data_IF_497102127083
#
_entry.id   IF_497102127083
#
_cell.length_a   1.000
_cell.length_b   1.000
_cell.length_c   1.000
_cell.angle_alpha   90.00
_cell.angle_beta   90.00
_cell.angle_gamma   90.00
#
_symmetry.space_group_name_H-M   'P 1'
#
loop_
_entity.id
_entity.type
_entity.pdbx_description
1 polymer ?
#
# COMPACT_ATOMS: atom_id res chain seq x y z
N UNK A 1 34.99 -1.70 19.73
CA UNK A 1 33.75 -2.83 19.73
C UNK A 1 33.19 -2.88 18.20
N UNK A 2 33.73 -3.59 17.47
CA UNK A 2 33.28 -3.92 15.99
C UNK A 2 31.86 -4.28 16.10
N UNK A 3 31.52 -3.40 15.49
CA UNK A 3 29.65 -3.58 15.53
C UNK A 3 29.96 -4.64 14.36
N UNK A 4 29.52 -5.58 14.38
CA UNK A 4 29.01 -6.83 13.97
C UNK A 4 28.61 -6.36 12.10
N UNK A 5 29.25 -7.20 11.21
CA UNK A 5 28.70 -6.32 9.93
C UNK A 5 27.67 -7.10 9.89
N UNK A 6 26.21 -6.55 10.15
CA UNK A 6 24.74 -6.75 9.83
C UNK A 6 24.30 -6.52 8.50
N UNK A 7 24.98 -6.95 8.07
CA UNK A 7 24.92 -6.68 6.20
C UNK A 7 25.11 -8.15 5.85
N UNK A 8 23.44 -8.35 5.00
CA UNK A 8 23.69 -9.31 4.09
C UNK A 8 24.14 -9.45 2.53
N UNK A 9 25.01 -9.82 2.32
CA UNK A 9 25.26 -9.83 0.29
C UNK A 9 24.18 -10.16 -0.47
N UNK A 10 23.82 -9.55 -1.08
CA UNK A 10 23.40 -9.82 -2.30
C UNK A 10 23.33 -10.82 -3.56
N UNK A 11 22.70 -12.08 -3.47
CA UNK A 11 23.33 -12.70 -4.64
C UNK A 11 23.10 -12.73 -5.99
N UNK A 12 22.61 -11.40 -6.22
CA UNK A 12 22.66 -11.26 -7.89
C UNK A 12 22.00 -9.42 -7.70
N UNK A 13 22.74 -8.73 -7.63
CA UNK A 13 22.45 -7.32 -8.04
C UNK A 13 21.62 -7.00 -9.28
N UNK A 14 22.13 -7.42 -10.44
CA UNK A 14 21.46 -7.07 -11.46
C UNK A 14 20.00 -7.31 -11.94
N UNK A 15 19.61 -8.89 -11.45
CA UNK A 15 18.15 -9.33 -11.13
C UNK A 15 17.36 -8.69 -10.08
N UNK A 16 18.39 -7.93 -8.86
CA UNK A 16 17.31 -7.25 -8.03
C UNK A 16 17.20 -5.77 -8.31
N UNK A 17 18.16 -5.34 -9.56
CA UNK A 17 17.63 -3.78 -10.61
C UNK A 17 16.30 -4.15 -11.17
N UNK A 18 15.80 -5.26 -11.93
CA UNK A 18 15.43 -5.64 -12.70
C UNK A 18 13.91 -5.46 -12.04
N UNK A 19 13.81 -6.22 -11.27
CA UNK A 19 12.75 -6.28 -10.01
C UNK A 19 12.39 -5.27 -9.56
N UNK A 20 13.20 -3.59 -9.17
CA UNK A 20 13.01 -2.75 -8.46
C UNK A 20 12.23 -2.02 -9.44
N UNK A 21 12.67 -2.18 -10.89
CA UNK A 21 12.24 -0.67 -12.15
C UNK A 21 10.49 -1.76 -11.74
N UNK A 22 10.49 -2.70 -12.35
CA UNK A 22 9.19 -3.12 -12.22
C UNK A 22 8.19 -2.74 -11.32
N UNK A 23 8.60 -3.33 -9.76
CA UNK A 23 8.01 -2.63 -8.78
C UNK A 23 7.29 -1.22 -8.48
N UNK A 24 8.71 -0.59 -9.01
CA UNK A 24 8.51 1.09 -8.89
C UNK A 24 7.02 1.44 -10.59
N UNK A 25 7.71 0.60 -11.19
CA UNK A 25 6.76 1.08 -12.35
C UNK A 25 5.40 0.67 -12.64
N UNK A 26 5.33 -0.75 -11.61
CA UNK A 26 3.33 -1.07 -11.24
C UNK A 26 3.16 -0.25 -9.81
N UNK A 27 4.15 0.46 -9.36
CA UNK A 27 3.74 1.32 -8.24
C UNK A 27 3.61 2.91 -8.62
N UNK A 28 3.88 3.64 -9.91
CA UNK A 28 3.42 4.70 -10.91
C UNK A 28 2.00 4.45 -11.13
N UNK A 29 2.03 3.26 -11.91
CA UNK A 29 0.84 3.33 -12.50
C UNK A 29 -0.25 3.03 -11.50
N UNK A 30 -0.19 2.29 -10.25
CA UNK A 30 -1.21 2.01 -9.51
C UNK A 30 -1.63 3.41 -8.94
N UNK A 31 -0.35 4.32 -8.03
CA UNK A 31 -1.02 6.30 -7.98
C UNK A 31 -1.72 6.74 -9.10
N UNK A 32 -1.13 6.51 -10.53
CA UNK A 32 -1.92 7.11 -11.77
C UNK A 32 -3.44 6.64 -11.50
N UNK A 33 -3.62 5.53 -11.76
CA UNK A 33 -5.18 5.14 -11.55
C UNK A 33 -5.67 5.68 -10.15
N UNK A 34 -5.40 5.29 -9.02
CA UNK A 34 -5.60 5.86 -7.77
C UNK A 34 -5.96 7.28 -7.40
N UNK A 35 -5.47 7.98 -8.67
CA UNK A 35 -5.94 9.44 -8.53
C UNK A 35 -6.78 9.54 -8.98
N UNK A 36 -7.29 8.94 -9.75
CA UNK A 36 -8.34 9.13 -11.00
C UNK A 36 -9.92 8.81 -9.96
N UNK A 37 -9.51 7.49 -9.32
CA UNK A 37 -10.57 7.28 -7.93
C UNK A 37 -10.58 8.46 -7.15
N UNK A 38 -9.69 8.91 -6.25
CA UNK A 38 -9.84 9.73 -5.06
C UNK A 38 -10.04 10.89 -6.03
N UNK A 39 -9.61 11.35 -7.31
CA UNK A 39 -10.84 12.72 -8.30
C UNK A 39 -11.99 12.85 -8.14
N UNK A 40 -12.15 11.90 -8.52
CA UNK A 40 -13.30 11.53 -9.51
C UNK A 40 -14.52 11.38 -7.87
N UNK A 41 -13.98 10.65 -6.70
CA UNK A 41 -14.47 10.60 -5.46
C UNK A 41 -14.46 12.26 -4.73
N UNK A 42 -13.78 13.02 -4.67
CA UNK A 42 -14.00 14.51 -4.74
C UNK A 42 -14.75 15.12 -5.77
N UNK A 43 -14.71 15.10 -6.72
CA UNK A 43 -15.52 16.06 -7.35
C UNK A 43 -17.02 15.20 -7.43
N UNK A 44 -17.15 14.00 -7.07
CA UNK A 44 -18.75 13.83 -6.48
C UNK A 44 -19.23 14.42 -5.20
N UNK A 45 -18.09 14.05 -4.46
CA UNK A 45 -18.51 14.84 -3.27
C UNK A 45 -19.06 16.24 -3.08
N UNK A 46 -17.98 16.77 -4.37
CA UNK A 46 -17.93 18.47 -4.80
C UNK A 46 -19.49 19.10 -5.44
N UNK A 47 -20.17 18.15 -6.31
CA UNK A 47 -21.49 17.75 -6.67
C UNK A 47 -22.51 17.95 -5.50
N UNK A 48 -22.11 17.36 -4.12
CA UNK A 48 -23.06 16.59 -3.40
C UNK A 48 -23.87 15.09 -2.94
N UNK A 49 -22.87 13.99 -4.09
CA UNK A 49 -23.17 12.81 -4.66
C UNK A 49 -21.94 12.49 -3.05
N UNK A 50 -22.81 12.29 -2.10
CA UNK A 50 -22.46 11.33 -0.98
C UNK A 50 -21.81 9.87 -1.30
N UNK A 51 -22.38 9.09 -2.71
CA UNK A 51 -21.36 8.35 -2.94
C UNK A 51 -19.98 8.06 -3.22
N UNK A 52 -19.61 9.55 -3.71
CA UNK A 52 -17.76 9.92 -4.22
C UNK A 52 -16.88 9.91 -2.40
N UNK A 53 -17.97 9.84 -1.42
CA UNK A 53 -17.29 9.20 -0.03
C UNK A 53 -15.97 8.36 0.01
N UNK A 54 -16.46 7.08 -0.50
CA UNK A 54 -15.79 5.79 -0.84
C UNK A 54 -14.90 5.94 -1.57
N UNK A 55 -14.67 6.40 -2.33
CA UNK A 55 -13.96 6.78 -3.66
C UNK A 55 -12.40 7.70 -3.85
N UNK A 56 -13.17 9.13 -2.56
CA UNK A 56 -12.16 9.91 -2.10
C UNK A 56 -11.49 9.64 -1.28
N UNK A 57 -11.73 8.97 -0.08
CA UNK A 57 -11.35 8.37 0.98
C UNK A 57 -10.08 7.17 0.82
N UNK A 58 -11.09 6.11 0.31
CA UNK A 58 -10.67 4.89 0.20
C UNK A 58 -9.41 5.12 -1.65
N UNK A 59 -9.72 5.97 -2.34
CA UNK A 59 -8.54 6.64 -3.19
C UNK A 59 -7.42 6.86 -2.69
N UNK A 60 -7.21 7.84 -1.66
CA UNK A 60 -6.20 8.53 -1.25
C UNK A 60 -5.80 7.43 -0.33
N UNK A 61 -6.50 6.70 0.85
CA UNK A 61 -5.55 6.00 1.41
C UNK A 61 -5.01 4.79 1.17
N UNK A 62 -5.12 4.59 -0.70
CA UNK A 62 -4.66 3.27 -1.23
C UNK A 62 -3.64 3.92 -1.66
N UNK A 63 -3.56 5.45 -2.16
CA UNK A 63 -2.52 6.13 -2.93
C UNK A 63 -1.45 6.30 -2.05
N UNK A 64 -1.49 6.60 -0.69
CA UNK A 64 -0.77 6.66 0.51
C UNK A 64 -0.02 5.39 0.55
N UNK A 65 -0.96 4.39 0.78
CA UNK A 65 -0.21 2.98 1.37
C UNK A 65 0.45 2.41 -0.29
N UNK A 66 0.06 2.82 -1.69
CA UNK A 66 0.96 2.54 -2.53
C UNK A 66 2.54 3.28 -2.43
N UNK A 67 2.39 4.21 -2.17
CA UNK A 67 3.47 5.23 -2.40
C UNK A 67 4.61 4.21 -1.48
N UNK A 68 3.71 4.41 -0.14
CA UNK A 68 4.97 3.94 1.41
C UNK A 68 5.47 2.57 0.72
N UNK A 69 4.94 2.08 0.21
CA UNK A 69 5.13 0.15 -0.65
C UNK A 69 6.10 0.74 -1.58
N UNK A 70 6.13 1.22 -2.68
CA UNK A 70 7.18 2.02 -3.40
C UNK A 70 8.25 2.70 -2.07
N UNK A 71 8.27 3.59 -1.84
CA UNK A 71 9.30 4.25 -0.90
C UNK A 71 10.18 3.42 0.16
N UNK A 72 9.32 2.30 0.44
CA UNK A 72 9.97 0.92 1.55
C UNK A 72 10.98 -0.08 0.55
N UNK A 73 10.47 -0.23 -0.54
CA UNK A 73 10.90 -0.95 -1.47
C UNK A 73 12.38 -0.47 -2.12
N UNK A 74 12.62 1.08 -2.23
CA UNK A 74 13.46 1.70 -2.71
C UNK A 74 14.06 1.62 -1.91
N UNK A 75 13.64 1.90 -0.56
CA UNK A 75 14.57 2.47 0.68
C UNK A 75 15.67 0.90 1.26
N UNK A 76 15.07 0.08 0.97
CA UNK A 76 15.45 -1.42 1.04
C UNK A 76 16.32 -1.68 0.79
N UNK A 77 15.98 -1.47 -1.09
CA UNK A 77 17.00 -2.19 -1.88
C UNK A 77 18.14 -1.15 -2.33
N UNK A 78 17.94 0.34 -2.27
CA UNK A 78 19.29 1.45 -1.76
C UNK A 78 20.39 1.18 -1.31
N UNK A 79 20.74 0.03 -0.52
CA UNK A 79 21.75 -0.32 0.16
C UNK A 79 22.89 0.34 -0.78
N UNK A 80 23.96 0.81 -0.04
CA UNK A 80 25.21 1.41 -0.76
C UNK A 80 25.57 0.65 -2.02
N UNK A 81 26.65 1.16 -2.67
CA UNK A 81 26.83 0.42 -3.53
C UNK A 81 27.81 -0.07 -3.88
N UNK A 82 28.04 -1.30 -2.62
CA UNK A 82 28.95 -2.74 -2.23
C UNK A 82 28.12 -3.87 -2.31
N UNK A 83 26.45 -4.02 -2.56
CA UNK A 83 25.63 -4.90 -3.08
C UNK A 83 25.05 -4.88 -1.32
N UNK A 84 25.02 -4.62 0.06
CA UNK A 84 24.59 -5.17 0.75
C UNK A 84 23.63 -4.32 1.54
N UNK A 85 22.86 -5.27 2.20
CA UNK A 85 21.32 -4.73 3.07
C UNK A 85 21.17 -4.75 4.38
N UNK A 86 20.85 -3.89 4.94
CA UNK A 86 21.34 -3.54 6.23
C UNK A 86 19.99 -4.45 6.98
N UNK A 87 20.33 -5.00 7.83
CA UNK A 87 18.98 -5.64 8.62
C UNK A 87 18.00 -4.81 9.44
N UNK A 88 18.60 -3.44 9.69
CA UNK A 88 17.71 -2.14 10.50
C UNK A 88 16.96 -1.96 9.36
N UNK A 89 17.06 -1.35 8.44
CA UNK A 89 16.43 -1.26 6.80
C UNK A 89 15.14 -2.34 6.50
N UNK A 90 15.51 -3.58 6.98
CA UNK A 90 14.60 -4.91 6.43
C UNK A 90 13.64 -4.24 7.79
N UNK A 91 14.01 -4.11 9.06
CA UNK A 91 13.07 -4.41 10.59
C UNK A 91 12.08 -2.95 9.90
N UNK A 92 12.69 -1.76 9.46
CA UNK A 92 11.69 -0.71 9.52
C UNK A 92 10.98 -0.80 8.39
N UNK A 93 11.00 -1.47 7.39
CA UNK A 93 10.29 -1.84 6.30
C UNK A 93 9.27 -2.65 6.63
N UNK A 94 9.47 -3.57 7.00
CA UNK A 94 8.50 -5.00 8.08
C UNK A 94 7.63 -3.77 9.26
N UNK A 95 8.27 -3.13 9.96
CA UNK A 95 6.83 -2.06 10.71
C UNK A 95 6.33 -0.91 9.82
N UNK A 96 6.84 -0.46 8.81
CA UNK A 96 6.24 0.14 7.52
C UNK A 96 4.88 -0.43 6.89
N UNK A 97 5.22 -1.76 6.97
CA UNK A 97 4.13 -2.76 6.34
C UNK A 97 3.10 -3.27 7.29
N UNK A 98 3.06 -3.29 8.48
CA UNK A 98 2.33 -3.78 9.43
C UNK A 98 1.20 -2.57 9.54
N UNK A 99 2.10 -1.20 9.87
CA UNK A 99 1.28 -0.19 10.33
C UNK A 99 0.50 0.76 8.50
N UNK A 100 0.94 -0.10 7.45
CA UNK A 100 -0.30 -0.02 6.33
C UNK A 100 -0.87 -0.61 6.33
N UNK A 101 -0.75 -1.96 6.67
CA UNK A 101 -2.14 -3.13 7.11
C UNK A 101 -3.16 -2.84 7.93
N UNK A 102 -2.34 -1.74 9.00
CA UNK A 102 -3.59 -1.55 10.08
C UNK A 102 -4.39 -0.15 9.65
N UNK A 103 -3.80 0.80 8.70
CA UNK A 103 -4.39 1.73 8.18
C UNK A 103 -5.39 1.04 7.42
N UNK A 104 -5.19 0.49 6.08
CA UNK A 104 -6.22 -0.18 5.73
C UNK A 104 -6.83 -0.87 6.21
N UNK A 105 -7.06 -1.37 6.98
CA UNK A 105 -7.99 -2.26 8.05
C UNK A 105 -9.13 -1.30 8.18
N UNK A 106 -8.31 -0.58 9.22
CA UNK A 106 -9.38 0.94 9.92
C UNK A 106 -10.27 1.26 9.21
N UNK A 107 -9.84 1.57 7.92
CA UNK A 107 -10.05 2.69 6.75
C UNK A 107 -11.39 1.69 6.06
N UNK A 108 -11.54 0.15 5.65
CA UNK A 108 -12.58 -0.97 5.34
C UNK A 108 -13.40 -1.42 6.45
N UNK A 109 -12.67 -1.01 7.96
CA UNK A 109 -14.06 -0.91 8.66
C UNK A 109 -15.31 0.29 8.90
N UNK A 110 -13.99 1.42 8.41
CA UNK A 110 -14.87 2.51 8.58
C UNK A 110 -15.94 3.08 7.34
N UNK A 111 -15.44 2.09 5.69
CA UNK A 111 -16.29 1.91 4.91
C UNK A 111 -17.35 1.09 5.06
N UNK A 112 -17.15 -0.14 5.25
CA UNK A 112 -17.61 -1.24 6.02
C UNK A 112 -19.67 -0.91 6.67
N UNK A 113 -18.80 0.15 7.90
CA UNK A 113 -19.76 1.09 8.86
C UNK A 113 -20.65 2.13 8.23
N UNK A 114 -19.99 2.87 7.23
CA UNK A 114 -20.18 3.86 6.29
C UNK A 114 -21.72 3.51 5.75
N UNK A 115 -21.67 2.02 4.48
CA UNK A 115 -22.18 1.28 3.94
C UNK A 115 -23.13 0.84 4.57
N UNK A 116 -23.37 0.67 5.65
CA UNK A 116 -24.45 -0.03 6.42
C UNK A 116 -25.18 1.28 6.88
N UNK A 117 -24.59 1.85 7.43
CA UNK A 117 -25.66 3.43 7.90
C UNK A 117 -26.41 3.59 6.64
N UNK A 118 -25.92 3.84 5.43
CA UNK A 118 -26.73 4.05 4.00
C UNK A 118 -27.17 3.15 3.66
N UNK A 119 -27.50 1.79 3.89
CA UNK A 119 -28.32 0.89 3.59
C UNK A 119 -29.76 1.10 4.59
N UNK A 120 -29.23 1.36 5.82
CA UNK A 120 -30.19 1.79 7.11
C UNK A 120 -31.59 2.67 6.23
N UNK A 121 -30.46 3.84 5.69
CA UNK A 121 -31.09 5.12 5.18
C UNK A 121 -31.97 4.95 3.51
N UNK A 122 -31.69 3.55 3.07
CA UNK A 122 -32.36 3.11 1.86
C UNK A 122 -31.40 3.63 0.51
N UNK A 123 -30.18 3.94 1.10
CA UNK A 123 -28.95 4.07 -0.50
C UNK A 123 -28.09 2.65 -0.62
N UNK A 124 -28.62 1.89 -1.41
CA UNK A 124 -28.07 0.53 -2.13
C UNK A 124 -26.74 0.98 -2.76
N UNK A 125 -26.59 2.18 -3.47
CA UNK A 125 -25.61 2.67 -4.79
C UNK A 125 -24.40 2.55 -4.06
N UNK A 126 -24.80 3.34 -2.49
CA UNK A 126 -23.57 3.50 -1.41
C UNK A 126 -22.95 1.76 -1.40
N UNK A 127 -23.03 0.75 -1.66
CA UNK A 127 -23.13 -0.39 -1.01
C UNK A 127 -21.87 -1.04 -2.08
N UNK A 128 -22.20 -0.65 -3.22
CA UNK A 128 -21.71 -0.68 -4.67
C UNK A 128 -20.18 -0.29 -4.64
N UNK A 129 -20.53 1.23 -4.69
CA UNK A 129 -18.89 1.66 -4.52
C UNK A 129 -18.09 1.14 -3.46
N UNK A 130 -18.00 1.23 -1.87
CA UNK A 130 -17.98 0.56 -0.61
C UNK A 130 -17.26 -0.83 -1.15
N UNK A 131 -17.99 -1.71 -1.82
CA UNK A 131 -17.61 -3.01 -2.09
C UNK A 131 -16.10 -3.29 -3.12
N UNK A 132 -16.25 -2.21 -4.14
CA UNK A 132 -14.97 -1.91 -4.94
C UNK A 132 -14.07 -1.50 -4.52
N UNK A 133 -14.25 -0.29 -3.72
CA UNK A 133 -13.20 0.09 -2.74
C UNK A 133 -12.48 -0.75 -1.58
N UNK A 134 -13.43 -1.43 -1.02
CA UNK A 134 -13.20 -2.76 -0.03
C UNK A 134 -12.53 -3.73 -0.41
N UNK A 135 -13.00 -4.10 -1.71
CA UNK A 135 -11.97 -5.12 -2.62
C UNK A 135 -10.66 -4.61 -2.97
N UNK A 136 -10.55 -3.83 -3.53
CA UNK A 136 -9.34 -2.45 -3.52
C UNK A 136 -8.05 -2.75 -2.46
N UNK A 137 -8.79 -2.52 -1.37
CA UNK A 137 -7.92 -2.79 0.14
C UNK A 137 -7.60 -3.59 0.41
N UNK A 138 -8.19 -4.62 0.37
CA UNK A 138 -8.24 -6.40 0.53
C UNK A 138 -6.92 -6.41 -0.33
N UNK A 139 -6.98 -6.42 -2.00
CA UNK A 139 -5.93 -6.39 -2.37
C UNK A 139 -4.65 -6.21 -2.62
N UNK A 140 -4.89 -4.84 -1.62
CA UNK A 140 -3.64 -3.85 -0.89
C UNK A 140 -3.44 -4.47 0.10
N UNK A 141 -3.59 -4.60 1.17
CA UNK A 141 -3.66 -5.85 1.87
C UNK A 141 -2.98 -6.42 1.82
N UNK A 142 -3.42 -7.83 1.30
CA UNK A 142 -3.21 -8.98 0.26
C UNK A 142 -1.40 -8.98 -0.14
N UNK A 143 -1.73 -8.07 -0.83
CA UNK A 143 -0.24 -7.55 -1.47
C UNK A 143 1.04 -7.19 -0.59
N UNK A 144 0.82 -6.29 0.47
CA UNK A 144 1.48 -5.98 1.80
C UNK A 144 1.87 -7.30 2.44
N UNK A 145 0.83 -8.28 2.82
CA UNK A 145 1.36 -9.45 3.58
C UNK A 145 2.11 -10.51 2.91
N UNK A 146 2.10 -10.37 1.70
CA UNK A 146 3.33 -11.14 0.75
C UNK A 146 4.65 -10.84 0.55
N UNK A 147 4.86 -9.29 0.84
CA UNK A 147 6.22 -8.42 0.95
C UNK A 147 6.42 -8.86 1.91
N UNK A 148 5.74 -8.85 2.95
CA UNK A 148 6.27 -9.03 4.90
C UNK A 148 6.78 -10.15 4.57
N UNK A 149 6.28 -11.58 4.40
CA UNK A 149 6.51 -12.82 4.66
C UNK A 149 7.98 -13.32 3.50
N UNK A 150 8.11 -12.64 1.92
CA UNK A 150 8.94 -12.47 1.13
C UNK A 150 10.24 -11.92 1.85
N UNK A 151 9.87 -10.47 3.04
CA UNK A 151 11.44 -10.28 3.35
C UNK A 151 11.79 -11.09 4.77
N UNK A 152 10.59 -11.61 5.55
CA UNK A 152 10.77 -12.60 6.70
C UNK A 152 12.09 -13.63 6.46
N UNK A 153 11.70 -14.39 5.49
CA UNK A 153 11.72 -15.83 4.40
C UNK A 153 13.38 -15.37 3.85
N UNK A 154 14.13 -14.01 3.51
CA UNK A 154 14.92 -14.41 3.10
C UNK A 154 16.59 -13.46 4.00
N UNK A 155 15.59 -12.51 4.81
CA UNK A 155 16.45 -12.11 5.67
C UNK A 155 16.43 -11.92 7.39
N UNK A 156 15.43 -13.02 7.57
CA UNK A 156 15.30 -13.48 9.07
C UNK A 156 15.86 -14.71 9.21
#
# INVERSE_FOLDING_TARGET
>A
MDAGDDRTPLSDPASSRRGAVRTVLAGIVVVVLLTGFTAGGAAMLAAGELPGLPFAVGGAVAQLAAIAIVVTVLRTRSGTGDGSISRSRVASAVAAFVLIRAVLFVTFIGLVLFSLVRVVLGDNWSLLTAGIIGLMLFLLARGARRLTHGLKRTYG
#
